data_IF_855663778237
#
_entry.id   IF_855663778237
#
_cell.length_a   1.000
_cell.length_b   1.000
_cell.length_c   1.000
_cell.angle_alpha   90.00
_cell.angle_beta   90.00
_cell.angle_gamma   90.00
#
_symmetry.space_group_name_H-M   'P 1'
#
loop_
_entity.id
_entity.type
_entity.pdbx_description
1 polymer ?
#
# COMPACT_ATOMS: atom_id res chain seq x y z
N UNK A 1 42.41 -6.64 -39.09
CA UNK A 1 41.10 -6.11 -38.55
C UNK A 1 39.99 -7.26 -39.16
N UNK A 2 39.61 -7.57 -37.95
CA UNK A 2 37.72 -7.88 -38.46
C UNK A 2 37.29 -8.78 -36.82
N UNK A 3 36.71 -7.69 -36.05
CA UNK A 3 35.85 -8.00 -35.34
C UNK A 3 34.35 -7.85 -35.29
N UNK A 4 33.37 -8.65 -35.76
CA UNK A 4 31.82 -8.89 -36.10
C UNK A 4 31.22 -8.24 -34.89
N UNK A 5 31.46 -7.11 -34.77
CA UNK A 5 30.33 -6.47 -33.66
C UNK A 5 28.65 -7.42 -33.87
N UNK A 6 28.53 -8.71 -33.34
CA UNK A 6 27.10 -8.92 -32.60
C UNK A 6 26.51 -8.12 -31.98
N UNK A 7 26.28 -6.64 -32.22
CA UNK A 7 25.27 -6.00 -31.44
C UNK A 7 23.63 -5.88 -31.47
N UNK A 8 23.93 -7.49 -30.59
CA UNK A 8 22.16 -7.61 -30.21
C UNK A 8 21.36 -6.73 -30.09
N UNK A 9 20.43 -6.46 -31.32
CA UNK A 9 19.21 -5.47 -31.54
C UNK A 9 18.08 -5.77 -30.32
N UNK A 10 18.61 -4.91 -28.94
CA UNK A 10 17.24 -4.81 -28.19
C UNK A 10 16.38 -3.73 -28.59
N UNK A 11 15.54 -4.18 -29.39
CA UNK A 11 14.44 -2.86 -30.22
C UNK A 11 13.85 -2.42 -28.73
N UNK A 12 13.84 -1.23 -28.35
CA UNK A 12 13.04 -0.42 -27.89
C UNK A 12 11.96 -0.44 -28.15
N UNK A 13 10.76 -0.41 -27.18
CA UNK A 13 10.00 -0.03 -27.86
C UNK A 13 9.24 1.34 -27.79
N UNK A 14 8.78 1.35 -28.93
CA UNK A 14 8.06 2.95 -29.15
C UNK A 14 7.06 3.63 -27.88
N UNK A 15 6.73 5.17 -27.87
CA UNK A 15 6.32 6.00 -26.81
C UNK A 15 4.59 5.25 -26.75
N UNK A 16 4.60 5.17 -28.24
CA UNK A 16 3.19 4.34 -28.66
C UNK A 16 2.86 3.12 -28.52
N UNK A 17 3.78 2.31 -28.73
CA UNK A 17 3.59 0.60 -28.63
C UNK A 17 3.50 0.59 -27.18
N UNK A 18 4.23 1.79 -25.90
CA UNK A 18 4.19 1.33 -24.98
C UNK A 18 2.94 1.83 -23.98
N UNK A 19 2.16 3.01 -24.76
CA UNK A 19 0.87 3.86 -24.35
C UNK A 19 -0.42 2.28 -24.30
N UNK A 20 0.15 1.61 -25.54
CA UNK A 20 -1.33 0.66 -26.22
C UNK A 20 -1.04 -0.54 -25.25
N UNK A 21 0.45 -0.75 -25.26
CA UNK A 21 0.73 -1.88 -23.85
C UNK A 21 -0.45 -1.65 -22.42
N UNK A 22 0.21 -0.21 -22.05
CA UNK A 22 -0.13 -0.08 -20.92
C UNK A 22 -2.11 0.53 -20.79
N UNK A 23 -2.46 1.19 -21.71
CA UNK A 23 -3.99 0.64 -21.70
C UNK A 23 -4.30 -0.66 -21.89
N UNK A 24 -3.95 -1.38 -22.76
CA UNK A 24 -4.41 -3.21 -22.77
C UNK A 24 -4.56 -3.40 -21.12
N UNK A 25 -3.55 -3.43 -20.50
CA UNK A 25 -3.44 -3.71 -19.05
C UNK A 25 -4.13 -3.46 -18.41
N UNK A 26 -4.06 -1.89 -18.52
CA UNK A 26 -5.03 -1.13 -17.44
C UNK A 26 -6.86 -1.90 -17.77
N UNK A 27 -6.97 -1.81 -19.24
CA UNK A 27 -8.48 -2.66 -19.29
C UNK A 27 -8.50 -3.74 -18.68
N UNK A 28 -7.49 -5.02 -18.72
CA UNK A 28 -7.33 -6.33 -18.61
C UNK A 28 -7.61 -6.09 -16.93
N UNK A 29 -6.62 -5.24 -16.45
CA UNK A 29 -6.88 -4.91 -14.34
C UNK A 29 -8.15 -4.80 -14.32
N UNK A 30 -8.83 -3.61 -15.08
CA UNK A 30 -10.45 -3.42 -14.65
C UNK A 30 -10.96 -3.96 -14.62
N UNK A 31 -10.96 -5.47 -15.73
CA UNK A 31 -11.97 -6.31 -16.06
C UNK A 31 -11.90 -7.31 -14.70
N UNK A 32 -10.51 -7.77 -14.56
CA UNK A 32 -9.99 -8.56 -13.22
C UNK A 32 -10.50 -8.01 -11.94
N UNK A 33 -10.32 -6.43 -12.13
CA UNK A 33 -11.23 -6.36 -10.94
C UNK A 33 -13.05 -6.35 -10.63
N UNK A 34 -13.45 -6.37 -11.58
CA UNK A 34 -14.75 -6.32 -11.77
C UNK A 34 -15.41 -8.19 -11.77
N UNK A 35 -14.79 -8.73 -12.11
CA UNK A 35 -14.54 -9.97 -12.26
C UNK A 35 -14.57 -10.56 -10.40
N UNK A 36 -13.31 -10.29 -9.81
CA UNK A 36 -13.02 -10.33 -8.41
C UNK A 36 -14.11 -9.96 -7.85
N UNK A 37 -14.56 -8.69 -8.15
CA UNK A 37 -15.46 -8.40 -7.08
C UNK A 37 -16.92 -8.86 -7.17
N UNK A 38 -17.57 -9.07 -8.24
CA UNK A 38 -18.54 -10.51 -8.31
C UNK A 38 -18.21 -11.81 -7.94
N UNK A 39 -17.21 -13.03 -7.92
CA UNK A 39 -17.04 -13.85 -7.23
C UNK A 39 -16.85 -13.87 -5.25
N UNK A 40 -16.38 -12.09 -4.91
CA UNK A 40 -16.43 -11.97 -3.69
C UNK A 40 -17.99 -12.22 -3.44
N UNK A 41 -18.53 -10.81 -4.15
CA UNK A 41 -20.30 -11.22 -3.53
C UNK A 41 -20.75 -12.52 -3.27
N UNK A 42 -20.38 -13.22 -4.55
CA UNK A 42 -21.34 -14.42 -4.50
C UNK A 42 -20.72 -15.28 -3.50
N UNK A 43 -19.09 -15.79 -2.97
CA UNK A 43 -18.76 -16.12 -2.05
C UNK A 43 -19.25 -15.52 -0.51
N UNK A 44 -19.55 -14.56 -0.48
CA UNK A 44 -20.26 -13.71 0.50
C UNK A 44 -21.85 -14.40 0.55
N UNK A 45 -22.36 -14.38 -0.40
CA UNK A 45 -23.16 -14.54 -0.51
C UNK A 45 -24.00 -16.01 0.40
N UNK A 46 -22.96 -17.21 -0.13
CA UNK A 46 -22.95 -18.21 0.24
C UNK A 46 -23.09 -18.54 1.55
N UNK A 47 -22.20 -17.85 2.45
CA UNK A 47 -22.76 -17.63 3.87
C UNK A 47 -23.81 -17.12 4.31
N UNK A 48 -24.20 -15.80 4.32
CA UNK A 48 -25.30 -15.14 4.32
C UNK A 48 -26.75 -16.04 4.27
N UNK A 49 -26.78 -16.82 3.18
CA UNK A 49 -27.51 -18.29 3.08
C UNK A 49 -27.85 -18.64 3.55
N UNK A 50 -26.89 -19.40 4.83
CA UNK A 50 -26.37 -20.48 5.57
C UNK A 50 -27.08 -20.05 6.98
N UNK A 51 -28.27 -20.44 7.70
CA UNK A 51 -28.89 -20.78 8.39
C UNK A 51 -28.44 -20.64 9.79
N UNK A 52 -27.33 -21.72 9.74
CA UNK A 52 -26.13 -22.22 10.76
C UNK A 52 -25.00 -20.90 10.88
N UNK A 53 -24.81 -20.94 9.94
CA UNK A 53 -23.70 -19.23 9.84
C UNK A 53 -24.12 -17.62 10.26
N UNK A 54 -25.66 -17.54 10.12
CA UNK A 54 -26.51 -17.04 10.37
C UNK A 54 -26.30 -16.42 11.90
N UNK A 55 -26.97 -17.56 12.09
CA UNK A 55 -27.14 -17.90 13.72
C UNK A 55 -25.66 -17.26 14.64
N UNK A 56 -24.70 -18.12 13.87
CA UNK A 56 -23.62 -17.99 14.53
C UNK A 56 -22.87 -16.52 14.40
N UNK A 57 -22.98 -16.06 13.51
CA UNK A 57 -22.64 -14.83 13.28
C UNK A 57 -23.25 -13.64 14.08
N UNK A 58 -24.46 -14.03 14.39
CA UNK A 58 -25.33 -12.49 15.05
C UNK A 58 -24.58 -12.97 16.14
N UNK A 59 -24.62 -14.15 16.93
CA UNK A 59 -23.62 -14.42 18.34
C UNK A 59 -22.28 -13.69 18.63
N UNK A 60 -21.72 -13.41 17.31
CA UNK A 60 -20.41 -13.24 17.23
C UNK A 60 -20.82 -11.44 17.40
N UNK A 61 -21.85 -10.60 16.42
CA UNK A 61 -21.81 -9.83 16.74
C UNK A 61 -22.23 -9.01 17.65
N UNK A 62 -23.15 -9.56 18.79
CA UNK A 62 -23.46 -9.82 20.29
C UNK A 62 -22.22 -9.72 20.92
N UNK A 63 -21.19 -10.40 20.87
CA UNK A 63 -19.83 -10.58 21.76
C UNK A 63 -18.90 -9.21 21.20
N UNK A 64 -18.93 -9.07 20.11
CA UNK A 64 -18.41 -7.84 19.76
C UNK A 64 -18.62 -6.48 20.19
N UNK A 65 -20.11 -6.72 20.05
CA UNK A 65 -20.45 -5.26 20.95
C UNK A 65 -20.35 -5.22 22.35
N UNK A 66 -20.21 -5.95 22.91
CA UNK A 66 -20.43 -6.31 24.44
C UNK A 66 -18.58 -6.07 24.61
N UNK A 67 -17.87 -6.50 23.98
CA UNK A 67 -17.02 -6.51 23.90
C UNK A 67 -16.13 -4.96 23.74
N UNK A 68 -16.84 -4.51 22.57
CA UNK A 68 -15.96 -2.97 22.04
C UNK A 68 -16.86 -2.33 23.39
N UNK A 69 -17.84 -1.91 24.01
CA UNK A 69 -18.30 -1.46 25.27
C UNK A 69 -17.19 -1.44 26.29
N UNK A 70 -16.99 -2.81 26.37
CA UNK A 70 -15.63 -3.17 27.79
C UNK A 70 -14.46 -2.50 27.19
N UNK A 71 -14.18 -2.74 25.98
CA UNK A 71 -12.97 -1.82 25.06
C UNK A 71 -12.74 0.35 25.49
N UNK A 72 -14.01 0.20 25.25
CA UNK A 72 -14.47 1.72 25.45
C UNK A 72 -14.18 2.13 26.90
N UNK A 73 -15.01 1.45 27.93
CA UNK A 73 -14.46 1.82 29.36
C UNK A 73 -13.02 1.48 29.45
N UNK A 74 -12.16 0.81 29.40
CA UNK A 74 -10.84 0.29 29.24
C UNK A 74 -10.22 1.77 29.14
N UNK A 75 -10.44 2.46 27.84
CA UNK A 75 -10.00 3.68 27.22
C UNK A 75 -10.16 4.51 27.58
N UNK A 76 -11.22 4.80 28.39
CA UNK A 76 -11.59 5.90 29.45
C UNK A 76 -10.85 6.21 30.05
N UNK A 77 -10.29 4.61 30.71
CA UNK A 77 -9.75 5.26 32.30
C UNK A 77 -8.44 5.92 32.05
N UNK A 78 -8.33 7.56 32.69
CA UNK A 78 -6.99 8.64 32.08
C UNK A 78 -6.03 7.76 31.91
N UNK A 79 -5.37 7.00 32.74
CA UNK A 79 -3.84 6.12 32.27
C UNK A 79 -3.70 5.35 30.91
N UNK A 80 -4.99 5.03 30.19
CA UNK A 80 -5.16 4.35 29.24
C UNK A 80 -4.97 5.65 28.15
N UNK A 81 -6.17 6.24 28.37
CA UNK A 81 -6.00 7.63 27.29
C UNK A 81 -5.06 8.51 26.96
N UNK A 82 -4.16 8.85 28.29
CA UNK A 82 -2.66 9.14 28.17
C UNK A 82 -1.84 8.30 27.20
N UNK A 83 -1.77 7.03 27.61
CA UNK A 83 -1.34 6.47 26.52
C UNK A 83 -1.39 6.33 24.96
N UNK A 84 -2.87 6.01 24.84
CA UNK A 84 -3.49 6.45 23.12
C UNK A 84 -3.04 7.63 22.70
N UNK A 85 -2.92 9.07 23.05
CA UNK A 85 -2.55 9.92 23.00
C UNK A 85 -1.28 10.03 23.13
N UNK A 86 -0.29 9.45 23.88
CA UNK A 86 1.18 9.50 23.41
C UNK A 86 1.64 8.49 22.21
N UNK A 87 0.47 7.53 21.97
CA UNK A 87 0.92 6.24 20.77
C UNK A 87 0.41 6.99 19.75
N UNK A 88 -0.13 8.14 19.16
CA UNK A 88 -0.77 8.96 18.39
C UNK A 88 0.40 10.05 18.07
N UNK A 89 0.85 10.58 18.96
CA UNK A 89 1.82 11.96 18.84
C UNK A 89 3.13 11.12 18.29
N UNK A 90 3.38 9.96 18.57
CA UNK A 90 4.54 9.05 18.35
C UNK A 90 4.49 8.65 16.97
N UNK A 91 2.92 8.34 16.74
CA UNK A 91 3.39 7.78 15.15
C UNK A 91 2.97 9.31 14.19
N UNK A 92 2.53 10.11 14.21
CA UNK A 92 2.43 11.29 13.95
C UNK A 92 4.06 12.01 12.92
N UNK A 93 4.90 12.13 14.63
CA UNK A 93 6.61 11.78 14.69
C UNK A 93 7.43 11.21 13.39
N UNK A 94 6.56 10.12 13.83
CA UNK A 94 6.98 9.07 13.08
C UNK A 94 7.09 9.03 11.55
N UNK A 95 5.94 9.36 10.78
CA UNK A 95 5.86 9.86 9.76
C UNK A 95 6.21 11.00 9.32
N UNK A 96 6.13 11.91 10.05
CA UNK A 96 6.99 13.46 9.77
C UNK A 96 7.97 13.20 9.41
N UNK A 97 9.23 12.43 10.44
CA UNK A 97 10.38 12.17 10.07
C UNK A 97 10.47 10.94 9.13
N UNK A 98 9.48 10.13 8.67
CA UNK A 98 9.82 9.13 7.28
C UNK A 98 9.72 10.49 6.17
N UNK A 99 8.89 11.38 6.43
CA UNK A 99 8.78 12.20 5.24
C UNK A 99 9.95 13.20 5.36
N UNK A 100 10.42 13.56 5.73
CA UNK A 100 11.91 14.38 6.03
C UNK A 100 12.76 13.37 5.47
N UNK A 101 13.07 11.99 6.02
CA UNK A 101 14.25 11.17 5.71
C UNK A 101 13.99 11.38 4.09
N UNK A 102 13.07 10.84 3.59
CA UNK A 102 12.32 10.57 2.02
C UNK A 102 12.99 11.90 1.34
N UNK A 103 12.37 13.25 1.57
CA UNK A 103 13.37 14.02 1.25
C UNK A 103 15.36 14.76 1.20
N UNK A 104 15.67 13.89 2.23
CA UNK A 104 16.87 13.92 2.07
C UNK A 104 17.61 12.70 1.11
N UNK A 105 16.85 11.88 1.43
CA UNK A 105 17.64 10.41 0.34
C UNK A 105 16.96 10.89 -0.63
N UNK A 106 16.19 11.78 -1.82
CA UNK A 106 15.86 12.00 -2.67
C UNK A 106 17.10 12.98 -3.07
N UNK A 107 17.66 14.12 -2.67
CA UNK A 107 18.79 14.78 -2.66
C UNK A 107 19.62 14.59 -2.46
N UNK A 108 19.82 13.26 -1.65
CA UNK A 108 21.56 12.43 -1.59
C UNK A 108 21.68 11.67 -2.58
N UNK A 109 20.72 11.38 -2.90
CA UNK A 109 20.36 10.49 -4.41
C UNK A 109 21.01 11.23 -5.75
N UNK A 110 20.43 12.96 -5.79
CA UNK A 110 20.56 13.68 -6.62
C UNK A 110 21.81 14.21 -6.82
N UNK A 111 22.91 14.45 -5.84
CA UNK A 111 23.81 14.98 -5.57
C UNK A 111 25.49 13.94 -5.73
N UNK A 112 25.15 12.55 -4.91
CA UNK A 112 26.13 11.76 -5.14
C UNK A 112 25.59 10.53 -6.20
N UNK A 113 24.74 10.54 -6.54
CA UNK A 113 24.36 9.61 -7.79
C UNK A 113 24.54 8.11 -7.28
N UNK A 114 24.68 7.65 -5.65
CA UNK A 114 24.70 6.93 -4.60
C UNK A 114 23.67 5.97 -4.58
N UNK A 115 23.05 5.13 -4.85
CA UNK A 115 21.63 4.06 -4.67
C UNK A 115 22.16 3.25 -3.20
N UNK A 116 22.90 3.44 -2.13
CA UNK A 116 23.15 2.83 -1.03
C UNK A 116 23.90 3.91 0.06
N UNK A 117 23.71 3.61 1.11
CA UNK A 117 24.07 4.86 2.25
C UNK A 117 24.55 3.79 3.41
N UNK A 118 25.29 3.65 4.12
CA UNK A 118 26.03 3.34 4.93
C UNK A 118 25.79 3.36 6.69
N UNK A 119 24.59 2.81 7.51
CA UNK A 119 24.51 3.62 8.74
C UNK A 119 25.47 3.40 9.99
N UNK A 120 25.09 3.79 10.70
CA UNK A 120 26.01 4.33 12.05
C UNK A 120 26.61 2.69 12.67
N UNK A 121 25.86 1.59 12.21
CA UNK A 121 26.49 0.09 12.78
C UNK A 121 27.35 -0.49 11.53
N UNK A 122 27.38 -0.25 10.32
CA UNK A 122 28.11 -0.58 9.01
C UNK A 122 26.96 -1.48 8.54
N UNK A 123 25.91 -1.12 8.35
CA UNK A 123 25.03 -1.87 7.42
C UNK A 123 25.13 -1.01 6.31
N UNK A 124 24.93 -1.48 5.13
CA UNK A 124 24.66 -0.83 4.05
C UNK A 124 23.32 -1.07 3.28
N UNK A 125 22.59 0.08 3.51
CA UNK A 125 21.00 -0.24 3.08
C UNK A 125 20.87 0.85 1.75
N UNK A 126 20.42 0.65 1.05
CA UNK A 126 19.84 0.35 -0.34
C UNK A 126 18.41 1.31 -0.41
N UNK A 127 18.70 2.91 -0.90
CA UNK A 127 17.86 3.54 -1.07
C UNK A 127 16.37 3.16 -2.89
N UNK A 128 15.47 3.02 -2.19
CA UNK A 128 14.51 2.33 -3.30
C UNK A 128 13.51 3.80 -3.45
N UNK A 129 13.20 4.26 -4.56
CA UNK A 129 12.63 4.96 -5.12
C UNK A 129 10.79 4.17 -5.35
N UNK A 130 9.80 5.21 -5.25
CA UNK A 130 8.53 4.17 -5.61
C UNK A 130 7.83 4.83 -6.16
N UNK A 131 7.67 4.70 -7.68
CA UNK A 131 6.87 5.73 -8.42
C UNK A 131 5.71 4.84 -8.49
N UNK A 132 4.47 5.50 -8.57
CA UNK A 132 3.06 4.73 -8.78
C UNK A 132 2.29 6.04 -9.46
N UNK A 133 1.43 5.08 -10.22
CA UNK A 133 0.46 6.07 -10.82
C UNK A 133 -1.41 5.84 -10.16
N UNK A 134 -1.75 6.85 -9.47
CA UNK A 134 -3.28 7.69 -8.96
C UNK A 134 -4.00 8.02 -9.30
N UNK A 135 -5.15 7.63 -9.47
CA UNK A 135 -6.09 8.25 -10.08
C UNK A 135 -6.49 9.68 -9.27
N UNK A 136 -6.22 10.66 -10.64
CA UNK A 136 -6.61 11.97 -10.14
C UNK A 136 -8.03 12.39 -10.11
N UNK A 137 -8.53 12.38 -8.69
CA UNK A 137 -9.81 12.55 -8.50
C UNK A 137 -10.47 14.36 -9.43
N UNK A 138 -10.98 13.94 -10.20
CA UNK A 138 -11.13 15.04 -10.73
C UNK A 138 -12.95 15.59 -9.86
N UNK A 139 -12.80 16.03 -9.49
CA UNK A 139 -13.64 16.97 -8.18
C UNK A 139 -13.27 17.26 -6.51
N UNK A 140 -12.45 18.34 -6.41
CA UNK A 140 -12.34 19.50 -5.29
C UNK A 140 -13.20 21.05 -6.21
N UNK A 141 -14.25 21.36 -5.91
CA UNK A 141 -14.62 23.13 -6.27
C UNK A 141 -13.28 23.66 -5.07
#
# INVERSE_FOLDING_TARGET
MNNNDSSTNQSTMTMVELTTIIKRYLADLNKLKEDMKMQKQMYNEAFSNDATYSQQNDKVKKLNRETAVIKERIVKQPAIELLVTKIKQIRDEIKVSQEALSDYLREYQKVSNATTIEDDKGEVLQIIPSYRLVRKNKFNP
#
